data_IF_736432058818
#
_entry.id   IF_736432058818
#
_cell.length_a   1.000
_cell.length_b   1.000
_cell.length_c   1.000
_cell.angle_alpha   90.00
_cell.angle_beta   90.00
_cell.angle_gamma   90.00
#
_symmetry.space_group_name_H-M   'P 1'
#
loop_
_entity.id
_entity.type
_entity.pdbx_description
1 polymer ?
#
# COMPACT_ATOMS: atom_id res chain seq x y z
N UNK A 1 28.81 26.03 13.11
CA UNK A 1 28.51 24.30 13.20
C UNK A 1 27.06 23.80 12.97
N UNK A 2 26.77 23.89 11.40
CA UNK A 2 25.50 23.77 11.07
C UNK A 2 25.26 22.01 11.69
N UNK A 3 24.18 21.91 12.79
CA UNK A 3 23.55 20.35 13.06
C UNK A 3 23.02 20.11 11.63
N UNK A 4 23.71 18.93 11.33
CA UNK A 4 23.51 17.77 10.08
C UNK A 4 21.90 17.51 10.27
N UNK A 5 20.82 18.42 9.97
CA UNK A 5 19.60 17.42 9.94
C UNK A 5 19.91 16.43 9.23
N UNK A 6 19.54 15.17 9.79
CA UNK A 6 19.45 13.66 9.61
C UNK A 6 17.87 13.27 8.52
N UNK A 7 18.18 13.18 7.34
CA UNK A 7 16.95 13.25 6.48
C UNK A 7 16.16 12.17 6.95
N UNK A 8 14.81 12.97 6.70
CA UNK A 8 13.62 12.55 7.68
C UNK A 8 12.99 10.98 6.97
N UNK A 9 13.51 9.93 7.40
CA UNK A 9 13.32 8.70 6.73
C UNK A 9 11.76 8.83 6.80
N UNK A 10 11.02 7.78 5.40
CA UNK A 10 9.94 7.73 5.67
C UNK A 10 9.77 6.63 6.82
N UNK A 11 8.46 6.85 7.15
CA UNK A 11 8.21 5.04 8.33
C UNK A 11 8.69 3.83 7.73
N UNK A 12 8.59 3.25 5.98
CA UNK A 12 8.66 2.28 5.40
C UNK A 12 10.05 1.70 5.26
N UNK A 13 11.27 2.97 5.67
CA UNK A 13 12.44 2.83 5.42
C UNK A 13 12.86 3.02 6.82
N UNK A 14 12.66 2.89 7.76
CA UNK A 14 12.95 2.58 9.41
C UNK A 14 13.26 1.42 9.89
N UNK A 15 13.56 1.64 10.66
CA UNK A 15 14.14 0.13 11.62
C UNK A 15 13.13 0.39 12.83
N UNK A 16 12.87 1.22 13.73
CA UNK A 16 12.50 1.79 14.93
C UNK A 16 11.01 0.63 15.66
N UNK A 17 10.59 0.35 14.45
CA UNK A 17 9.48 -0.51 14.96
C UNK A 17 9.38 -2.15 14.85
N UNK A 18 10.61 -2.23 14.56
CA UNK A 18 11.13 -3.73 14.35
C UNK A 18 11.02 -4.63 15.70
N UNK A 19 10.35 -5.66 15.54
CA UNK A 19 10.09 -6.79 16.48
C UNK A 19 11.41 -7.40 16.87
N UNK A 20 11.92 -7.72 17.97
CA UNK A 20 13.34 -8.69 18.04
C UNK A 20 13.07 -10.11 16.88
N UNK A 21 11.91 -11.21 17.02
CA UNK A 21 11.90 -12.21 15.85
C UNK A 21 12.52 -12.07 14.66
N UNK A 22 12.24 -11.01 14.28
CA UNK A 22 12.28 -9.96 12.47
C UNK A 22 13.44 -9.33 12.82
N UNK A 23 14.10 -8.81 13.55
CA UNK A 23 15.51 -8.56 13.65
C UNK A 23 16.14 -9.86 13.78
N UNK A 24 16.02 -11.15 14.46
CA UNK A 24 16.86 -12.13 14.48
C UNK A 24 16.69 -12.77 12.80
N UNK A 25 15.33 -12.28 12.24
CA UNK A 25 15.64 -12.95 11.09
C UNK A 25 16.74 -12.24 10.31
N UNK A 26 16.30 -10.87 9.93
CA UNK A 26 17.06 -9.83 9.28
C UNK A 26 18.58 -10.18 9.23
N UNK A 27 19.18 -10.44 10.50
CA UNK A 27 20.43 -10.93 10.50
C UNK A 27 21.15 -11.94 9.70
N UNK A 28 19.97 -13.09 9.64
CA UNK A 28 19.97 -13.83 8.63
C UNK A 28 19.91 -14.06 7.09
N UNK A 29 19.59 -12.86 6.83
CA UNK A 29 19.36 -12.25 5.08
C UNK A 29 20.25 -12.06 4.38
N UNK A 30 20.62 -12.32 3.35
CA UNK A 30 21.41 -11.31 2.38
C UNK A 30 21.12 -10.19 2.49
N UNK A 31 22.14 -9.00 2.42
CA UNK A 31 21.79 -7.51 2.94
C UNK A 31 22.60 -6.96 1.63
N UNK A 32 21.97 -5.85 1.00
CA UNK A 32 22.51 -4.91 0.06
C UNK A 32 21.90 -3.06 0.19
N UNK A 33 22.98 -2.41 -0.13
CA UNK A 33 21.88 -0.67 -0.24
C UNK A 33 21.72 -0.44 -1.60
N UNK A 34 20.77 -0.21 -0.74
CA UNK A 34 19.75 1.16 -1.89
C UNK A 34 20.80 2.49 -2.33
N UNK A 35 20.60 2.69 -3.87
CA UNK A 35 21.32 4.30 -3.99
C UNK A 35 21.28 5.33 -3.04
N UNK A 36 20.43 5.33 -1.90
CA UNK A 36 20.59 6.54 -0.88
C UNK A 36 21.48 5.67 0.30
N UNK A 37 21.85 4.82 -0.07
CA UNK A 37 22.83 4.01 1.09
C UNK A 37 22.31 3.10 2.40
N UNK A 38 20.71 3.22 1.86
CA UNK A 38 19.90 2.59 3.27
C UNK A 38 19.72 0.85 3.05
N UNK A 39 20.35 -0.25 3.82
CA UNK A 39 19.97 -1.38 4.24
C UNK A 39 18.91 -2.02 3.58
N UNK A 40 18.88 -2.64 2.49
CA UNK A 40 17.75 -3.70 2.07
C UNK A 40 18.46 -5.24 2.51
N UNK A 41 17.18 -5.92 2.84
CA UNK A 41 17.09 -7.49 3.06
C UNK A 41 16.27 -8.15 1.84
N UNK A 42 16.53 -9.15 1.41
CA UNK A 42 16.33 -10.31 0.69
C UNK A 42 15.48 -11.23 1.38
N UNK A 43 14.14 -11.36 0.96
CA UNK A 43 13.58 -12.32 1.56
C UNK A 43 12.04 -12.69 0.64
N UNK A 44 12.96 -14.14 0.59
CA UNK A 44 11.88 -14.64 -0.53
C UNK A 44 12.43 -14.30 -1.89
N UNK A 45 13.37 -13.81 -2.40
CA UNK A 45 13.64 -13.08 -3.70
C UNK A 45 13.17 -12.07 -3.84
N UNK A 46 12.50 -10.85 -3.03
CA UNK A 46 12.42 -9.37 -3.00
C UNK A 46 13.18 -9.08 -2.01
N UNK A 47 13.36 -7.62 -2.31
CA UNK A 47 14.26 -6.90 -1.23
C UNK A 47 13.01 -5.75 -0.79
N UNK A 48 13.57 -5.87 0.60
CA UNK A 48 12.83 -5.32 1.64
C UNK A 48 13.80 -3.75 2.20
N UNK A 49 12.85 -2.58 3.26
CA UNK A 49 13.15 -2.13 4.45
C UNK A 49 13.09 -2.75 5.64
N UNK A 50 13.37 -2.95 6.63
CA UNK A 50 13.12 -3.50 7.88
C UNK A 50 11.50 -3.44 8.06
N UNK A 51 11.25 -2.23 7.91
CA UNK A 51 10.10 -1.80 9.06
C UNK A 51 8.76 -2.81 7.33
N UNK A 52 9.26 -2.33 6.58
CA UNK A 52 8.36 -3.30 5.55
C UNK A 52 8.65 -4.56 5.88
N UNK A 53 9.54 -5.16 5.93
CA UNK A 53 9.75 -6.71 6.32
C UNK A 53 8.77 -7.10 7.16
N UNK A 54 8.92 -6.78 8.48
CA UNK A 54 7.77 -6.76 9.67
C UNK A 54 6.23 -6.39 9.22
N UNK A 55 6.41 -5.82 8.48
CA UNK A 55 4.90 -5.62 7.42
C UNK A 55 4.42 -6.87 7.03
N UNK A 56 5.26 -7.38 5.95
CA UNK A 56 5.16 -8.58 5.38
C UNK A 56 4.94 -9.97 5.95
N UNK A 57 5.69 -9.83 7.05
CA UNK A 57 5.57 -10.93 8.14
C UNK A 57 4.23 -10.66 8.71
N UNK A 58 3.94 -9.75 9.45
CA UNK A 58 2.98 -9.56 10.19
C UNK A 58 1.62 -10.18 8.99
N UNK A 59 1.23 -9.66 7.86
CA UNK A 59 0.34 -9.71 7.00
C UNK A 59 0.42 -11.35 6.63
N UNK A 60 1.29 -11.81 6.47
CA UNK A 60 1.40 -13.58 6.18
C UNK A 60 1.14 -14.09 8.01
N UNK A 61 0.88 -13.83 8.72
CA UNK A 61 1.15 -14.45 9.93
C UNK A 61 -0.16 -14.42 10.35
N UNK A 62 -1.61 -12.82 10.23
CA UNK A 62 -2.02 -12.77 10.82
C UNK A 62 -3.78 -12.36 9.86
N UNK A 63 -3.29 -12.02 8.92
CA UNK A 63 -4.33 -11.93 7.26
C UNK A 63 -4.76 -12.91 7.68
N UNK A 64 -6.23 -13.05 8.09
CA UNK A 64 -7.42 -14.19 7.88
C UNK A 64 -8.72 -13.52 6.43
N UNK A 65 -7.96 -14.13 5.30
CA UNK A 65 -8.87 -13.74 4.13
C UNK A 65 -10.29 -14.62 3.95
N UNK A 66 -11.02 -13.40 3.98
CA UNK A 66 -12.52 -13.61 3.60
C UNK A 66 -13.38 -14.23 2.11
N UNK A 67 -13.84 -14.44 1.87
CA UNK A 67 -14.74 -15.49 0.34
C UNK A 67 -14.92 -14.42 -0.25
N UNK A 68 -15.07 -12.98 0.36
CA UNK A 68 -15.84 -11.80 -0.47
C UNK A 68 -14.47 -10.51 -0.33
N UNK A 69 -13.16 -11.53 0.00
CA UNK A 69 -12.23 -9.92 -0.12
C UNK A 69 -11.55 -10.44 -1.62
N UNK A 70 -11.09 -9.21 -2.02
CA UNK A 70 -10.49 -9.35 -3.57
C UNK A 70 -9.64 -8.22 -3.07
N UNK A 71 -8.46 -9.13 -3.73
CA UNK A 71 -6.45 -8.56 -3.60
C UNK A 71 -6.27 -8.29 -4.39
N UNK A 72 -6.00 -6.65 -4.47
CA UNK A 72 -5.42 -6.01 -6.05
C UNK A 72 -3.74 -5.95 -5.79
N UNK A 73 -3.02 -6.38 -6.89
CA UNK A 73 -1.46 -6.49 -6.63
C UNK A 73 -1.31 -5.59 -7.46
N UNK A 74 -0.08 -4.88 -7.60
CA UNK A 74 0.74 -4.53 -8.73
C UNK A 74 1.82 -4.25 -8.61
N UNK A 75 2.75 -3.93 -9.10
CA UNK A 75 4.46 -3.37 -8.62
C UNK A 75 4.01 -2.38 -7.98
N UNK A 76 5.08 -1.49 -7.18
CA UNK A 76 4.98 -0.11 -7.08
C UNK A 76 5.28 0.49 -8.19
N UNK A 77 4.14 1.91 -7.77
CA UNK A 77 3.91 3.23 -9.49
C UNK A 77 3.62 2.70 -10.62
N UNK A 78 2.80 1.09 -10.48
CA UNK A 78 2.12 0.82 -11.58
C UNK A 78 1.18 0.81 -11.84
N UNK A 79 0.45 2.01 -11.42
CA UNK A 79 -1.12 2.20 -11.48
C UNK A 79 -2.15 1.89 -10.43
N UNK A 80 -1.66 1.56 -9.21
CA UNK A 80 -2.60 1.50 -8.00
C UNK A 80 -3.64 2.21 -8.41
N UNK A 81 -3.53 3.57 -8.05
CA UNK A 81 -4.75 4.28 -8.00
C UNK A 81 -5.73 4.51 -9.06
N UNK A 82 -5.56 4.05 -10.49
CA UNK A 82 -6.41 3.55 -11.72
C UNK A 82 -6.80 2.84 -11.15
N UNK A 83 -6.26 1.55 -11.09
CA UNK A 83 -6.58 -0.15 -10.80
C UNK A 83 -7.83 -0.18 -9.62
N UNK A 84 -7.39 0.92 -8.79
CA UNK A 84 -8.39 0.81 -7.56
C UNK A 84 -9.85 1.38 -7.95
N UNK A 85 -9.61 2.73 -8.79
CA UNK A 85 -10.84 3.32 -9.35
C UNK A 85 -11.72 2.77 -10.35
N UNK A 86 -10.67 1.46 -10.85
CA UNK A 86 -11.72 1.04 -11.66
C UNK A 86 -12.33 -0.14 -11.09
N UNK A 87 -11.36 -0.90 -9.98
CA UNK A 87 -12.33 -1.87 -9.28
C UNK A 87 -13.51 -1.52 -8.12
N UNK A 88 -13.52 -0.33 -8.00
CA UNK A 88 -14.18 0.41 -7.21
C UNK A 88 -15.56 0.88 -7.91
N UNK A 89 -15.24 1.75 -8.97
CA UNK A 89 -16.66 1.71 -10.68
C UNK A 89 -17.49 0.33 -10.55
N UNK A 90 -16.73 -0.61 -10.78
CA UNK A 90 -17.38 -2.23 -11.22
C UNK A 90 -17.99 -2.54 -9.78
N UNK A 91 -17.11 -2.59 -8.37
CA UNK A 91 -18.06 -3.25 -7.41
C UNK A 91 -19.30 -2.29 -7.04
N UNK A 92 -19.17 -0.85 -7.33
CA UNK A 92 -20.64 -0.17 -6.99
C UNK A 92 -21.13 0.35 -8.16
N UNK A 93 -21.02 0.11 -9.34
CA UNK A 93 -22.03 -0.05 -10.72
C UNK A 93 -23.40 0.31 -10.35
N UNK A 94 -23.97 -0.53 -9.92
CA UNK A 94 -25.54 -0.59 -9.52
C UNK A 94 -25.67 0.69 -8.38
N UNK A 95 -25.17 0.92 -6.97
CA UNK A 95 -25.41 1.93 -6.19
C UNK A 95 -25.11 3.25 -6.90
N UNK A 96 -24.63 3.67 -7.77
CA UNK A 96 -24.25 4.77 -8.61
C UNK A 96 -24.98 4.48 -9.64
N UNK A 97 -25.75 3.91 -10.16
CA UNK A 97 -26.45 4.14 -11.69
C UNK A 97 -27.10 4.71 -11.50
N UNK A 98 -27.22 6.22 -12.09
CA UNK A 98 -28.40 7.23 -12.18
C UNK A 98 -29.33 6.50 -12.49
N UNK A 99 -30.89 6.72 -11.75
CA UNK A 99 -32.27 6.35 -12.53
C UNK A 99 -32.23 7.71 -12.84
N UNK A 100 -32.15 7.59 -14.75
CA UNK A 100 -32.72 8.85 -15.61
C UNK A 100 -34.10 9.17 -15.23
N UNK A 101 -35.32 8.52 -13.91
CA UNK A 101 -36.61 8.96 -14.30
C UNK A 101 -36.95 10.41 -13.14
N UNK A 102 -35.38 10.59 -12.39
CA UNK A 102 -35.82 11.48 -11.27
C UNK A 102 -35.45 12.85 -12.27
N UNK A 103 -34.74 12.93 -13.53
CA UNK A 103 -34.22 14.34 -13.49
C UNK A 103 -35.41 14.86 -14.32
N UNK A 104 -36.58 14.97 -14.14
CA UNK A 104 -37.84 15.33 -14.92
C UNK A 104 -38.58 15.90 -13.85
N UNK A 105 -37.62 17.27 -13.27
CA UNK A 105 -38.51 18.36 -12.45
C UNK A 105 -38.38 19.72 -12.72
N UNK A 106 -37.53 20.23 -13.36
CA UNK A 106 -36.48 21.45 -13.61
C UNK A 106 -36.82 22.01 -15.25
N UNK A 107 -37.74 21.84 -15.58
CA UNK A 107 -38.26 22.54 -17.07
C UNK A 107 -39.89 23.09 -17.33
N UNK A 108 -40.22 23.89 -16.09
CA UNK A 108 -41.62 24.34 -16.57
C UNK A 108 -40.72 26.20 -16.75
N UNK A 109 -40.83 26.33 -18.35
CA UNK A 109 -40.52 27.54 -18.32
C UNK A 109 -41.68 28.71 -17.78
N UNK A 110 -41.43 29.88 -17.41
CA UNK A 110 -42.38 30.84 -17.25
C UNK A 110 -43.01 31.64 -18.32
N UNK A 111 -44.24 31.83 -17.80
CA UNK A 111 -45.70 32.30 -18.91
C UNK A 111 -46.07 34.39 -17.74
#
# INVERSE_FOLDING_TARGET
MEASQEPHLPNYMKDDNVSQETKNLISSLPSDKDFMGYSLYNYKGCWYYPNTLQAVLDVQEHFQPRKKDIILASLPKGGTTWLKSIVFAVLHRKKYHENPRNTSFALTKPS
#
